data_IF_948672274002
#
_entry.id   IF_948672274002
#
_cell.length_a   1.000
_cell.length_b   1.000
_cell.length_c   1.000
_cell.angle_alpha   90.00
_cell.angle_beta   90.00
_cell.angle_gamma   90.00
#
_symmetry.space_group_name_H-M   'P 1'
#
loop_
_entity.id
_entity.type
_entity.pdbx_description
1 polymer ?
#
# COMPACT_ATOMS: atom_id res chain seq x y z
N UNK A 1 22.30 48.53 -72.23
CA UNK A 1 23.31 48.14 -72.24
C UNK A 1 24.21 48.82 -71.45
N UNK A 2 24.03 48.32 -70.63
CA UNK A 2 25.49 48.80 -69.42
C UNK A 2 25.14 47.69 -68.34
N UNK A 3 26.46 47.18 -67.51
CA UNK A 3 27.63 47.29 -67.60
C UNK A 3 28.27 48.58 -67.48
N UNK A 4 28.77 48.91 -65.71
CA UNK A 4 29.52 47.56 -64.92
C UNK A 4 29.68 48.12 -63.52
N UNK A 5 30.14 47.09 -62.46
CA UNK A 5 30.42 47.16 -61.74
C UNK A 5 31.84 47.52 -61.02
N UNK A 6 31.96 47.65 -59.55
CA UNK A 6 33.18 47.96 -58.88
C UNK A 6 33.00 49.42 -58.19
N UNK A 7 34.06 49.83 -57.24
CA UNK A 7 34.77 48.80 -56.32
C UNK A 7 34.71 49.27 -54.50
N UNK A 8 34.08 48.31 -53.83
CA UNK A 8 34.32 47.97 -52.06
C UNK A 8 35.35 49.26 -51.41
N UNK A 9 34.69 49.40 -50.30
CA UNK A 9 35.39 49.30 -49.09
C UNK A 9 35.00 49.36 -47.79
N UNK A 10 35.15 48.51 -46.88
CA UNK A 10 35.26 48.37 -45.47
C UNK A 10 33.83 48.60 -44.90
N UNK A 11 32.88 47.83 -44.62
CA UNK A 11 31.79 47.71 -43.56
C UNK A 11 32.38 47.02 -42.11
N UNK A 12 32.54 47.08 -41.01
CA UNK A 12 33.21 46.69 -39.43
C UNK A 12 31.68 45.12 -39.49
N UNK A 13 32.36 44.10 -39.00
CA UNK A 13 31.48 43.08 -38.69
C UNK A 13 30.93 43.21 -37.38
N UNK A 14 29.80 43.14 -37.36
CA UNK A 14 28.99 42.98 -35.76
C UNK A 14 27.89 41.81 -35.89
N UNK A 15 28.50 40.70 -35.65
CA UNK A 15 27.85 39.75 -35.77
C UNK A 15 26.50 39.52 -34.54
N UNK A 16 25.81 39.50 -34.93
CA UNK A 16 24.07 39.61 -33.99
C UNK A 16 23.72 38.95 -35.13
N UNK A 17 23.82 37.77 -34.89
CA UNK A 17 23.26 35.86 -35.75
C UNK A 17 21.81 35.99 -34.65
N UNK A 18 20.79 36.23 -35.43
CA UNK A 18 19.54 36.17 -34.60
C UNK A 18 19.07 34.61 -34.66
N UNK A 19 19.41 34.39 -33.64
CA UNK A 19 18.87 32.84 -33.73
C UNK A 19 17.22 32.48 -33.94
N UNK A 20 17.02 32.52 -34.74
CA UNK A 20 15.82 31.76 -34.74
C UNK A 20 15.25 30.90 -33.71
N UNK A 21 14.64 30.83 -32.51
CA UNK A 21 14.45 30.36 -31.44
C UNK A 21 12.99 29.58 -32.07
N UNK A 22 13.93 28.14 -32.77
CA UNK A 22 13.09 26.90 -32.61
C UNK A 22 11.71 26.77 -31.47
N UNK A 23 10.89 26.53 -31.89
CA UNK A 23 9.90 25.53 -30.70
C UNK A 23 10.54 24.09 -30.15
N UNK A 24 11.40 24.18 -29.14
CA UNK A 24 12.28 22.71 -29.06
C UNK A 24 10.54 21.79 -29.21
N UNK A 25 10.39 21.03 -29.22
CA UNK A 25 9.69 19.16 -29.64
C UNK A 25 9.04 18.85 -28.07
N UNK A 26 9.21 19.74 -26.89
CA UNK A 26 8.96 19.35 -25.97
C UNK A 26 8.07 20.85 -25.04
N UNK A 27 7.34 21.33 -25.93
CA UNK A 27 6.03 21.18 -25.00
C UNK A 27 4.76 21.44 -26.44
N UNK A 28 3.48 20.97 -25.43
CA UNK A 28 2.34 20.81 -26.04
C UNK A 28 2.75 19.39 -26.99
N UNK A 29 2.76 18.48 -26.86
CA UNK A 29 2.18 16.93 -27.01
C UNK A 29 1.51 16.84 -25.29
N UNK A 30 0.13 17.50 -25.92
CA UNK A 30 -1.44 17.34 -24.97
C UNK A 30 -1.67 16.20 -24.95
N UNK A 31 -1.76 15.50 -23.90
CA UNK A 31 -2.82 14.81 -23.42
C UNK A 31 -3.28 13.65 -24.32
N UNK A 32 -2.35 13.17 -25.55
CA UNK A 32 -3.17 12.19 -25.94
C UNK A 32 -2.28 10.59 -25.73
N UNK A 33 -1.10 10.72 -25.09
CA UNK A 33 -0.53 9.44 -24.81
C UNK A 33 -1.05 8.81 -23.74
N UNK A 34 -2.13 8.84 -22.88
CA UNK A 34 -2.21 8.03 -21.32
C UNK A 34 -3.84 6.93 -21.80
N UNK A 35 -3.56 6.97 -23.13
CA UNK A 35 -4.33 5.70 -23.71
C UNK A 35 -3.92 4.57 -24.31
N UNK A 36 -2.65 4.06 -23.95
CA UNK A 36 -2.19 3.11 -24.68
C UNK A 36 -1.64 2.39 -23.71
N UNK A 37 -1.69 1.81 -22.13
CA UNK A 37 -1.12 0.13 -21.88
C UNK A 37 -2.20 0.48 -20.47
N UNK A 38 -3.07 -0.24 -20.23
CA UNK A 38 -3.53 0.00 -18.65
C UNK A 38 -3.29 -0.98 -18.35
N UNK A 39 -2.46 -1.10 -16.97
CA UNK A 39 -1.64 -2.00 -16.49
C UNK A 39 -2.51 -3.67 -16.18
N UNK A 40 -1.37 -4.34 -16.46
CA UNK A 40 -1.84 -6.24 -16.56
C UNK A 40 -2.23 -6.37 -15.45
N UNK A 41 -2.02 -5.85 -14.43
CA UNK A 41 -3.05 -5.95 -12.79
C UNK A 41 -4.75 -5.86 -13.32
N UNK A 42 -4.75 -4.28 -13.66
CA UNK A 42 -6.34 -3.54 -13.76
C UNK A 42 -6.81 -4.59 -14.87
N UNK A 43 -6.49 -4.75 -15.76
CA UNK A 43 -7.56 -5.82 -16.76
C UNK A 43 -7.51 -7.28 -16.03
N UNK A 44 -6.07 -8.01 -15.16
CA UNK A 44 -6.64 -9.23 -14.36
C UNK A 44 -7.93 -8.45 -13.39
N UNK A 45 -7.80 -7.47 -12.94
CA UNK A 45 -8.97 -7.17 -12.05
C UNK A 45 -10.27 -7.12 -12.50
N UNK A 46 -10.42 -6.61 -13.46
CA UNK A 46 -11.95 -6.46 -14.50
C UNK A 46 -12.35 -7.72 -14.66
N UNK A 47 -10.63 -8.61 -14.79
CA UNK A 47 -11.35 -10.13 -15.37
C UNK A 47 -12.42 -10.91 -13.90
N UNK A 48 -11.86 -10.49 -12.58
CA UNK A 48 -12.47 -11.32 -11.38
C UNK A 48 -13.80 -10.40 -10.73
N UNK A 49 -13.86 -9.23 -11.41
CA UNK A 49 -14.56 -8.23 -10.41
C UNK A 49 -15.98 -8.47 -10.73
N UNK A 50 -17.03 -8.22 -9.73
CA UNK A 50 -18.49 -8.18 -10.07
C UNK A 50 -19.14 -6.97 -10.10
N UNK A 51 -18.64 -5.94 -9.53
CA UNK A 51 -18.87 -4.83 -9.46
C UNK A 51 -17.26 -3.43 -10.06
N UNK A 52 -17.70 -3.41 -11.54
CA UNK A 52 -16.39 -3.13 -12.60
C UNK A 52 -16.49 -1.14 -12.13
N UNK A 53 -17.59 -0.50 -11.10
CA UNK A 53 -17.52 0.63 -11.15
C UNK A 53 -16.87 1.16 -10.00
N UNK A 54 -16.26 0.23 -8.87
CA UNK A 54 -15.47 0.13 -7.54
C UNK A 54 -14.44 0.96 -8.86
N UNK A 55 -13.67 2.22 -8.09
CA UNK A 55 -12.41 2.76 -8.52
C UNK A 55 -11.27 1.94 -7.77
N UNK A 56 -10.53 0.72 -8.35
CA UNK A 56 -9.84 0.24 -7.28
C UNK A 56 -8.15 0.42 -7.82
N UNK A 57 -8.09 1.83 -8.02
CA UNK A 57 -6.80 2.68 -8.30
C UNK A 57 -6.95 3.55 -6.57
N UNK A 58 -8.33 3.50 -6.34
CA UNK A 58 -8.57 4.64 -5.23
C UNK A 58 -8.34 3.60 -3.81
N UNK A 59 -8.17 2.03 -3.87
CA UNK A 59 -7.69 1.34 -2.84
C UNK A 59 -6.62 1.75 -2.24
N UNK A 60 -6.92 1.73 -0.80
CA UNK A 60 -5.70 2.25 -0.13
C UNK A 60 -5.27 1.05 1.23
N UNK A 61 -4.37 0.77 1.69
CA UNK A 61 -3.14 1.14 0.73
C UNK A 61 -2.70 0.24 -0.34
N UNK A 62 -1.29 0.53 -0.80
CA UNK A 62 -0.74 -0.50 -2.05
C UNK A 62 -0.57 -2.16 -1.20
N UNK A 63 -1.61 -3.13 -1.68
CA UNK A 63 -1.85 -4.20 -1.01
C UNK A 63 -0.79 -6.00 -1.64
N UNK A 64 -1.25 -6.68 -0.78
CA UNK A 64 -0.30 -8.13 -1.68
C UNK A 64 -1.66 -8.86 -2.56
N UNK A 65 -1.45 -8.74 -3.95
CA UNK A 65 -2.33 -9.87 -4.59
C UNK A 65 -1.84 -11.70 -4.06
N UNK A 66 -2.98 -12.55 -3.97
CA UNK A 66 -2.93 -13.54 -3.82
C UNK A 66 -2.56 -13.95 -5.41
N UNK A 67 -1.40 -15.38 -5.41
CA UNK A 67 -0.94 -15.66 -7.03
C UNK A 67 -1.60 -17.19 -6.86
N UNK A 68 -2.23 -17.67 -5.46
CA UNK A 68 -2.52 -19.00 -5.61
C UNK A 68 -4.35 -19.47 -5.67
N UNK A 69 -4.94 -20.58 -6.46
CA UNK A 69 -5.99 -21.07 -6.77
C UNK A 69 -7.05 -21.64 -5.84
N UNK A 70 -6.38 -21.54 -4.33
CA UNK A 70 -7.08 -22.83 -3.27
C UNK A 70 -8.70 -22.27 -3.39
N UNK A 71 -9.44 -23.23 -2.70
CA UNK A 71 -11.08 -23.08 -2.75
C UNK A 71 -11.01 -21.96 -1.69
N UNK A 72 -11.99 -21.10 -2.00
CA UNK A 72 -12.16 -20.39 -0.73
C UNK A 72 -14.02 -19.95 -0.53
N UNK A 73 -14.15 -19.88 0.75
CA UNK A 73 -15.72 -19.59 1.32
C UNK A 73 -16.20 -17.91 1.77
N UNK A 74 -17.08 -18.05 1.58
CA UNK A 74 -17.82 -16.26 1.81
C UNK A 74 -18.98 -16.95 2.69
N UNK A 75 -19.64 -16.34 3.76
CA UNK A 75 -20.95 -16.12 4.62
C UNK A 75 -21.38 -14.88 4.10
N UNK A 76 -22.75 -15.12 3.29
CA UNK A 76 -23.60 -14.20 3.14
C UNK A 76 -23.86 -13.33 4.18
N UNK A 77 -23.46 -11.89 4.10
CA UNK A 77 -23.64 -10.93 5.14
C UNK A 77 -24.30 -9.48 3.81
N UNK A 78 -24.35 -9.51 3.00
CA UNK A 78 -25.24 -8.83 2.12
C UNK A 78 -27.13 -9.33 2.22
N UNK A 79 -27.03 -10.51 2.53
CA UNK A 79 -28.55 -11.37 2.07
C UNK A 79 -29.20 -10.95 0.50
N UNK A 80 -28.05 -11.29 -0.34
CA UNK A 80 -27.96 -11.90 -1.85
C UNK A 80 -28.24 -13.17 -2.33
N UNK A 81 -28.43 -14.00 -0.72
CA UNK A 81 -28.89 -15.62 -1.46
C UNK A 81 -28.23 -15.99 -2.88
N UNK A 82 -29.52 -16.74 -3.31
CA UNK A 82 -28.62 -17.73 -4.53
C UNK A 82 -28.73 -16.91 -5.68
N UNK A 83 -28.97 -15.54 -5.46
CA UNK A 83 -28.95 -14.29 -6.62
C UNK A 83 -27.92 -14.12 -7.14
N UNK A 84 -26.68 -14.39 -6.20
CA UNK A 84 -25.71 -14.36 -6.26
C UNK A 84 -24.25 -15.02 -7.54
N UNK A 85 -24.90 -16.09 -7.81
CA UNK A 85 -24.47 -16.88 -9.08
C UNK A 85 -25.09 -16.12 -10.26
N UNK A 86 -26.09 -15.48 -10.69
CA UNK A 86 -25.91 -14.63 -11.75
C UNK A 86 -25.59 -12.74 -11.50
N UNK A 87 -25.41 -12.24 -10.01
CA UNK A 87 -25.17 -11.02 -9.61
C UNK A 87 -23.71 -10.88 -9.25
N UNK A 88 -23.29 -12.49 -8.66
CA UNK A 88 -22.33 -12.44 -8.01
C UNK A 88 -21.75 -11.87 -6.56
N UNK A 89 -20.82 -12.34 -5.87
CA UNK A 89 -20.45 -11.78 -4.38
C UNK A 89 -19.92 -10.16 -4.43
N UNK A 90 -21.39 -9.46 -4.38
CA UNK A 90 -20.78 -8.34 -4.54
C UNK A 90 -20.68 -7.81 -2.92
N UNK A 91 -19.80 -6.58 -3.23
CA UNK A 91 -18.98 -5.68 -1.68
C UNK A 91 -20.80 -5.16 -1.05
N UNK A 92 -20.38 -4.14 0.02
CA UNK A 92 -21.27 -3.93 1.00
C UNK A 92 -21.58 -2.67 0.14
N UNK A 93 -20.80 -1.94 -0.47
CA UNK A 93 -20.87 -0.52 -1.37
C UNK A 93 -22.28 -0.28 -2.11
N UNK A 94 -22.51 -1.55 -2.85
CA UNK A 94 -23.40 -1.31 -4.10
C UNK A 94 -24.61 -0.81 -3.31
N UNK A 95 -25.28 -1.33 -1.48
CA UNK A 95 -26.27 -0.31 -0.97
C UNK A 95 -26.64 0.99 -0.85
N UNK A 96 -25.14 1.51 -1.15
CA UNK A 96 -24.87 2.87 -0.44
C UNK A 96 -24.82 3.73 -1.80
N UNK A 97 -25.00 5.24 -1.86
CA UNK A 97 -24.13 6.15 -2.89
C UNK A 97 -22.80 6.08 -3.37
N UNK A 98 -22.29 6.03 -4.04
CA UNK A 98 -20.77 6.04 -3.95
C UNK A 98 -19.79 6.90 -3.91
N UNK A 99 -20.80 8.19 -3.49
CA UNK A 99 -19.94 9.25 -2.57
C UNK A 99 -19.73 8.55 -1.15
N UNK A 100 -19.64 7.83 -0.80
CA UNK A 100 -19.55 7.65 0.56
C UNK A 100 -19.32 5.74 0.44
N UNK A 101 -18.78 5.39 -0.29
CA UNK A 101 -17.92 4.33 -0.45
C UNK A 101 -16.53 3.75 0.34
N UNK A 102 -16.58 3.30 0.47
CA UNK A 102 -15.51 3.16 1.89
C UNK A 102 -13.87 2.44 1.12
N UNK A 103 -13.17 2.52 0.34
CA UNK A 103 -11.94 2.19 -0.41
C UNK A 103 -10.62 2.39 1.02
N UNK A 104 -10.70 2.08 2.00
CA UNK A 104 -9.38 1.74 2.69
C UNK A 104 -9.65 0.62 3.17
N UNK A 105 -8.94 -0.13 3.18
CA UNK A 105 -8.47 -1.86 3.34
C UNK A 105 -8.70 -2.17 4.56
N UNK A 106 -8.27 -1.22 5.31
CA UNK A 106 -7.58 -1.55 6.82
C UNK A 106 -9.03 -1.09 7.58
N UNK A 107 -9.49 -0.16 6.96
CA UNK A 107 -11.41 0.71 7.70
C UNK A 107 -11.99 -0.80 7.63
N UNK A 108 -12.44 -1.51 6.21
CA UNK A 108 -12.64 -3.05 6.19
C UNK A 108 -12.19 -4.04 6.80
N UNK A 109 -12.79 -3.82 8.40
CA UNK A 109 -12.73 -4.80 9.52
C UNK A 109 -13.82 -5.20 9.15
N UNK A 110 -13.94 -6.77 9.78
CA UNK A 110 -15.21 -7.47 10.08
C UNK A 110 -16.01 -7.02 9.98
N UNK A 111 -16.41 -6.83 8.97
CA UNK A 111 -18.33 -6.33 8.92
C UNK A 111 -18.59 -5.26 8.43
N UNK A 112 -17.48 -4.56 7.96
CA UNK A 112 -17.85 -2.79 7.49
C UNK A 112 -18.49 -2.82 6.70
N UNK A 113 -19.42 -1.81 7.23
CA UNK A 113 -20.51 -1.31 5.99
C UNK A 113 -19.73 -0.28 5.01
N UNK A 114 -20.69 -0.29 3.83
CA UNK A 114 -19.84 0.85 2.58
C UNK A 114 -18.83 0.30 1.77
N UNK A 115 -18.54 -0.59 2.24
CA UNK A 115 -16.78 -1.27 2.15
C UNK A 115 -17.03 -1.63 0.47
N UNK A 116 -16.00 -1.66 -0.62
CA UNK A 116 -16.15 -1.82 -1.91
C UNK A 116 -15.46 -3.12 -1.78
N UNK A 117 -15.24 -3.98 -0.94
CA UNK A 117 -14.49 -5.02 -0.88
C UNK A 117 -15.08 -6.30 -0.16
N UNK A 118 -15.18 -7.49 -0.58
CA UNK A 118 -16.12 -8.58 -0.70
C UNK A 118 -15.09 -9.53 0.30
N UNK A 119 -15.12 -9.68 1.48
CA UNK A 119 -14.17 -10.60 2.40
C UNK A 119 -14.97 -11.87 1.55
N UNK A 120 -13.61 -13.00 2.09
CA UNK A 120 -13.65 -14.15 1.77
C UNK A 120 -12.56 -14.75 2.34
N UNK A 121 -12.78 -16.30 2.88
CA UNK A 121 -11.98 -17.18 3.62
C UNK A 121 -11.22 -18.14 3.26
N UNK A 122 -9.72 -19.00 3.01
CA UNK A 122 -9.66 -20.00 3.19
C UNK A 122 -10.80 -21.33 3.75
N UNK A 123 -10.87 -20.67 5.22
CA UNK A 123 -11.95 -21.28 6.26
C UNK A 123 -13.25 -21.18 5.98
N UNK A 124 -13.78 -22.51 5.54
CA UNK A 124 -15.51 -22.77 5.40
C UNK A 124 -15.96 -22.62 7.09
N UNK A 125 -15.43 -22.63 8.34
CA UNK A 125 -15.95 -22.33 9.52
C UNK A 125 -16.02 -21.29 9.86
N UNK A 126 -14.84 -20.61 9.30
CA UNK A 126 -15.03 -18.97 9.30
C UNK A 126 -16.37 -18.30 8.33
N UNK A 127 -16.05 -18.40 7.39
CA UNK A 127 -17.40 -18.10 6.41
C UNK A 127 -18.72 -18.80 6.97
N UNK A 128 -19.04 -19.96 7.83
CA UNK A 128 -19.82 -20.09 8.20
C UNK A 128 -20.17 -19.45 9.83
N UNK A 129 -19.47 -18.92 10.20
CA UNK A 129 -19.67 -17.83 11.33
C UNK A 129 -20.47 -16.64 10.99
N UNK A 130 -19.54 -16.21 10.17
CA UNK A 130 -19.88 -14.50 9.43
C UNK A 130 -21.16 -14.94 8.59
N UNK A 131 -21.91 -16.17 8.06
CA UNK A 131 -22.82 -16.29 7.33
C UNK A 131 -24.42 -15.81 7.74
N UNK A 132 -25.49 -15.16 7.25
CA UNK A 132 -26.91 -14.87 8.00
C UNK A 132 -27.69 -16.83 7.82
N UNK A 133 -27.66 -17.05 6.55
CA UNK A 133 -27.98 -18.80 6.14
C UNK A 133 -27.01 -19.22 4.92
N UNK A 134 -26.25 -18.21 4.28
CA UNK A 134 -25.73 -18.96 3.12
C UNK A 134 -24.21 -19.26 2.79
N UNK A 135 -23.59 -20.59 3.18
CA UNK A 135 -21.50 -20.57 2.23
C UNK A 135 -21.94 -20.61 1.53
N UNK A 136 -21.11 -19.77 0.72
CA UNK A 136 -20.62 -19.66 -0.88
C UNK A 136 -19.16 -20.34 -0.83
N UNK A 137 -18.57 -21.47 -1.62
CA UNK A 137 -18.18 -21.60 -2.37
C UNK A 137 -17.67 -21.56 -3.17
N UNK A 138 -16.39 -21.34 -3.86
CA UNK A 138 -15.75 -20.91 -5.19
C UNK A 138 -14.51 -20.53 -5.03
N UNK A 139 -13.72 -20.41 -6.47
CA UNK A 139 -12.90 -20.56 -6.90
C UNK A 139 -12.50 -19.18 -8.24
N UNK A 140 -11.04 -18.00 -7.50
CA UNK A 140 -11.43 -16.69 -8.21
C UNK A 140 -10.12 -16.55 -8.48
N UNK A 141 -9.19 -16.05 -9.41
CA UNK A 141 -7.78 -15.53 -9.06
C UNK A 141 -7.82 -14.32 -8.58
N UNK A 142 -6.86 -14.12 -8.04
CA UNK A 142 -6.06 -12.88 -7.67
C UNK A 142 -7.63 -12.54 -6.63
N UNK A 143 -7.27 -11.47 -6.03
CA UNK A 143 -7.91 -10.87 -5.04
C UNK A 143 -6.57 -10.49 -3.93
N UNK A 144 -7.05 -9.59 -2.64
CA UNK A 144 -6.02 -9.02 -2.09
C UNK A 144 -5.80 -9.92 -0.64
N UNK A 145 -4.67 -10.86 -0.47
CA UNK A 145 -4.44 -11.49 0.67
C UNK A 145 -4.24 -10.82 1.25
N UNK A 146 -5.03 -11.07 2.87
CA UNK A 146 -4.94 -10.46 4.09
C UNK A 146 -4.00 -10.59 4.81
N UNK A 147 -2.94 -11.92 5.46
CA UNK A 147 -2.29 -12.64 5.54
C UNK A 147 -0.73 -11.85 4.59
N UNK A 148 -0.33 -12.17 3.50
CA UNK A 148 0.51 -11.04 2.71
C UNK A 148 0.43 -9.79 2.99
N UNK A 149 -0.65 -9.26 3.12
CA UNK A 149 -0.95 -7.89 2.95
C UNK A 149 -0.42 -7.11 4.95
N UNK A 150 -0.63 -8.36 5.81
CA UNK A 150 -0.61 -8.14 7.02
C UNK A 150 -1.62 -7.15 7.97
N UNK A 151 -2.94 -7.46 7.14
CA UNK A 151 -4.10 -6.92 7.81
C UNK A 151 -4.56 -7.77 9.33
N UNK A 152 -5.43 -6.57 10.03
CA UNK A 152 -5.83 -6.88 11.49
C UNK A 152 -5.96 -8.44 11.82
N UNK A 153 -6.84 -9.26 11.15
CA UNK A 153 -7.01 -10.29 11.67
C UNK A 153 -6.55 -11.82 10.61
N UNK A 154 -5.44 -11.83 10.73
CA UNK A 154 -4.34 -13.61 9.82
C UNK A 154 -5.20 -14.65 10.31
N UNK A 155 -5.68 -14.60 11.39
CA UNK A 155 -6.76 -16.24 11.53
C UNK A 155 -7.67 -16.34 10.85
N UNK A 156 -8.28 -15.05 10.17
CA UNK A 156 -9.65 -15.46 9.40
C UNK A 156 -9.16 -15.61 7.92
N UNK A 157 -7.62 -15.72 7.60
CA UNK A 157 -6.98 -16.35 6.31
C UNK A 157 -7.48 -15.09 4.98
N UNK A 158 -8.20 -14.14 5.48
CA UNK A 158 -9.09 -13.45 4.45
C UNK A 158 -8.40 -13.24 2.98
N UNK A 159 -9.21 -13.57 1.77
CA UNK A 159 -9.08 -12.64 1.14
C UNK A 159 -9.88 -11.33 0.09
N UNK A 160 -10.20 -10.58 0.46
CA UNK A 160 -10.46 -9.28 0.03
C UNK A 160 -11.04 -9.26 -1.59
N UNK A 161 -11.89 -9.29 -2.19
CA UNK A 161 -12.29 -8.56 -3.84
C UNK A 161 -12.76 -7.36 -3.43
N UNK A 162 -11.85 -6.17 -4.29
CA UNK A 162 -12.11 -5.02 -4.93
C UNK A 162 -13.51 -4.84 -5.85
N UNK A 163 -14.69 -4.92 -5.63
CA UNK A 163 -15.72 -4.98 -6.39
C UNK A 163 -16.82 -6.13 -6.12
N UNK A 164 -16.14 -7.03 -5.69
CA UNK A 164 -16.41 -8.29 -5.37
C UNK A 164 -15.68 -9.33 -6.34
N UNK A 165 -16.40 -10.69 -6.30
CA UNK A 165 -16.49 -11.39 -7.84
C UNK A 165 -17.79 -12.01 -8.44
N UNK A 166 -17.40 -12.39 -9.64
CA UNK A 166 -18.47 -12.76 -10.47
C UNK A 166 -19.10 -14.28 -10.09
N UNK A 167 -20.17 -14.53 -10.60
CA UNK A 167 -21.08 -15.67 -9.94
C UNK A 167 -20.57 -16.76 -10.74
N UNK A 168 -20.00 -16.81 -11.86
CA UNK A 168 -19.25 -17.74 -12.50
C UNK A 168 -17.88 -18.63 -11.83
N UNK A 169 -17.71 -17.89 -11.41
CA UNK A 169 -16.80 -18.02 -10.08
C UNK A 169 -16.81 -19.10 -9.02
N UNK A 170 -18.14 -18.77 -8.44
CA UNK A 170 -18.70 -19.47 -7.57
C UNK A 170 -19.66 -20.97 -7.90
N UNK A 171 -18.99 -21.75 -7.09
CA UNK A 171 -19.36 -23.32 -7.19
C UNK A 171 -20.61 -23.57 -7.00
N UNK A 172 -20.78 -23.39 -5.96
CA UNK A 172 -22.18 -23.92 -4.70
C UNK A 172 -22.19 -23.30 -3.76
N UNK A 173 -23.58 -23.15 -3.19
CA UNK A 173 -24.04 -22.34 -2.06
C UNK A 173 -24.97 -23.42 -1.03
N UNK A 174 -23.98 -23.50 0.28
CA UNK A 174 -24.48 -24.79 0.78
C UNK A 174 -24.84 -23.62 2.29
N UNK A 175 -26.15 -24.52 2.98
CA UNK A 175 -26.72 -23.89 4.08
C UNK A 175 -25.65 -23.52 5.59
N UNK A 176 -25.64 -22.56 5.87
CA UNK A 176 -24.94 -22.29 7.32
C UNK A 176 -24.72 -23.53 7.57
N UNK A 177 -25.83 -23.83 8.53
CA UNK A 177 -26.65 -24.90 9.45
C UNK A 177 -26.01 -26.18 8.99
N UNK A 178 -26.07 -26.48 7.43
CA UNK A 178 -25.43 -27.85 7.27
C UNK A 178 -25.15 -27.53 6.02
N UNK A 179 -23.57 -27.89 5.89
CA UNK A 179 -22.85 -27.88 5.03
C UNK A 179 -22.47 -29.09 4.04
N UNK A 180 -23.55 -30.00 3.93
CA UNK A 180 -24.19 -31.00 3.17
C UNK A 180 -25.45 -30.38 2.36
N UNK A 181 -26.64 -29.44 2.59
CA UNK A 181 -27.45 -29.20 2.01
C UNK A 181 -26.59 -28.03 1.02
N UNK A 182 -26.49 -28.39 0.03
CA UNK A 182 -26.07 -27.22 -0.81
C UNK A 182 -26.73 -27.37 -2.40
N UNK A 183 -26.80 -26.16 -3.05
CA UNK A 183 -27.53 -25.35 -4.10
C UNK A 183 -26.21 -25.42 -5.08
N UNK A 184 -25.99 -26.45 -6.23
CA UNK A 184 -24.83 -25.59 -7.13
C UNK A 184 -25.02 -25.12 -8.09
N UNK A 185 -24.00 -23.80 -8.44
CA UNK A 185 -24.34 -23.22 -9.71
C UNK A 185 -24.05 -24.01 -10.78
N UNK A 186 -25.49 -23.81 -11.84
CA UNK A 186 -25.11 -24.12 -13.15
C UNK A 186 -24.55 -23.56 -14.34
N UNK A 187 -23.76 -22.39 -13.44
CA UNK A 187 -23.16 -21.61 -14.57
C UNK A 187 -21.62 -21.21 -13.77
N UNK A 188 -21.16 -22.31 -13.37
CA UNK A 188 -19.81 -22.60 -12.76
C UNK A 188 -18.69 -23.23 -14.03
N UNK A 189 -18.16 -22.49 -13.85
CA UNK A 189 -16.61 -23.30 -14.76
C UNK A 189 -15.02 -22.63 -13.96
N UNK A 190 -14.63 -24.01 -13.49
CA UNK A 190 -13.34 -23.99 -12.66
C UNK A 190 -12.43 -23.46 -13.22
N UNK A 191 -11.80 -21.79 -12.78
CA UNK A 191 -10.67 -21.19 -13.54
C UNK A 191 -9.65 -21.83 -13.70
N UNK A 192 -8.92 -21.81 -15.09
CA UNK A 192 -7.69 -22.31 -15.46
C UNK A 192 -6.72 -20.96 -15.15
N UNK A 193 -6.72 -20.23 -15.13
CA UNK A 193 -6.01 -18.73 -15.57
C UNK A 193 -5.64 -18.41 -16.96
N UNK A 194 -6.87 -18.76 -17.49
CA UNK A 194 -5.93 -19.51 -19.26
C UNK A 194 -7.47 -18.69 -19.76
N UNK A 195 -8.57 -17.93 -19.55
CA UNK A 195 -9.74 -17.49 -20.20
C UNK A 195 -9.49 -16.15 -20.85
N UNK A 196 -10.12 -15.90 -22.02
CA UNK A 196 -10.31 -14.77 -23.00
C UNK A 196 -11.15 -13.88 -22.39
N UNK A 197 -10.93 -12.52 -22.83
CA UNK A 197 -11.44 -11.51 -22.51
C UNK A 197 -12.90 -11.29 -22.52
N UNK A 198 -13.54 -12.19 -23.67
CA UNK A 198 -14.73 -12.32 -23.63
C UNK A 198 -15.76 -13.38 -23.08
N UNK A 199 -14.79 -14.35 -22.14
CA UNK A 199 -15.35 -15.34 -21.90
C UNK A 199 -15.28 -14.86 -20.13
N UNK A 200 -15.24 -13.70 -19.63
CA UNK A 200 -15.02 -13.04 -18.72
C UNK A 200 -16.15 -12.03 -18.29
N UNK A 201 -16.11 -10.86 -19.08
CA UNK A 201 -16.93 -9.60 -19.35
C UNK A 201 -18.19 -10.03 -18.68
N UNK A 202 -18.42 -9.30 -17.48
CA UNK A 202 -19.77 -9.29 -17.27
C UNK A 202 -20.80 -8.50 -17.73
N UNK A 203 -20.68 -7.42 -17.89
CA UNK A 203 -21.25 -6.04 -18.38
C UNK A 203 -20.43 -5.02 -19.12
N UNK A 204 -20.41 -4.12 -19.71
CA UNK A 204 -20.09 -3.08 -20.65
C UNK A 204 -20.27 -1.79 -19.84
N UNK A 205 -19.27 -0.69 -19.97
CA UNK A 205 -19.77 0.71 -18.83
C UNK A 205 -19.16 1.38 -19.85
N UNK A 206 -19.49 2.74 -19.70
CA UNK A 206 -19.90 3.73 -20.08
C UNK A 206 -18.31 4.78 -19.22
N UNK A 207 -17.25 5.65 -19.97
CA UNK A 207 -16.49 5.82 -19.14
C UNK A 207 -16.67 7.62 -19.13
N UNK A 208 -17.60 8.11 -19.26
CA UNK A 208 -17.51 9.60 -19.84
C UNK A 208 -18.27 10.32 -18.58
N UNK A 209 -17.70 9.93 -17.35
CA UNK A 209 -18.92 10.14 -15.63
C UNK A 209 -17.73 9.76 -13.99
N UNK A 210 -16.67 10.12 -14.21
CA UNK A 210 -15.97 10.14 -13.03
C UNK A 210 -14.37 11.05 -12.88
N UNK A 211 -14.66 11.73 -11.74
CA UNK A 211 -13.23 12.38 -11.02
C UNK A 211 -13.07 12.30 -9.67
N UNK A 212 -11.74 12.34 -8.81
CA UNK A 212 -11.66 12.44 -7.33
C UNK A 212 -10.68 13.13 -6.67
N UNK A 213 -10.65 13.30 -5.49
CA UNK A 213 -9.76 14.16 -4.72
C UNK A 213 -10.00 13.48 -2.63
N UNK A 214 -9.34 13.78 -1.56
CA UNK A 214 -7.72 13.90 -1.87
C UNK A 214 -7.49 13.37 -0.05
N UNK A 215 -7.00 13.98 0.85
CA UNK A 215 -6.38 13.32 1.61
C UNK A 215 -5.28 14.20 3.05
N UNK A 216 -3.62 13.41 3.19
CA UNK A 216 -3.20 13.77 3.79
C UNK A 216 -1.54 13.78 3.48
N UNK A 217 -0.65 14.29 4.30
CA UNK A 217 0.24 15.23 3.95
C UNK A 217 1.54 14.02 4.21
N UNK A 218 1.98 13.34 2.72
CA UNK A 218 3.69 12.73 3.11
C UNK A 218 4.58 13.57 2.50
N UNK A 219 5.87 13.12 3.54
CA UNK A 219 6.85 13.98 3.56
C UNK A 219 8.16 13.26 2.70
N UNK A 220 8.74 14.37 2.33
CA UNK A 220 10.37 13.67 1.47
C UNK A 220 11.57 13.95 2.91
N UNK A 221 11.87 13.52 3.20
CA UNK A 221 13.44 14.06 4.57
C UNK A 221 14.34 14.78 3.61
N UNK A 222 14.81 15.93 3.95
CA UNK A 222 15.77 16.80 3.14
C UNK A 222 16.87 16.51 4.21
N UNK A 223 17.07 15.97 5.42
CA UNK A 223 18.18 15.59 6.20
C UNK A 223 17.59 14.23 6.43
N UNK A 224 18.50 13.78 7.45
CA UNK A 224 18.78 11.93 7.91
C UNK A 224 17.75 12.51 9.00
N UNK A 225 16.99 11.22 9.13
CA UNK A 225 16.32 10.59 10.15
C UNK A 225 16.37 9.18 11.15
N UNK A 226 16.23 9.22 12.35
CA UNK A 226 16.90 8.20 13.65
C UNK A 226 15.51 7.66 13.64
N UNK A 227 15.56 6.18 12.82
CA UNK A 227 14.30 5.15 12.80
C UNK A 227 14.76 4.44 14.03
N UNK A 228 14.00 4.17 15.28
CA UNK A 228 14.05 3.35 16.23
C UNK A 228 13.81 1.98 16.08
N UNK A 229 14.25 1.12 16.95
CA UNK A 229 14.16 -0.29 16.87
C UNK A 229 14.07 -0.85 18.05
N UNK A 230 13.65 -1.92 18.89
CA UNK A 230 13.96 -3.15 19.54
C UNK A 230 13.02 -4.37 19.48
N UNK A 231 13.55 -5.19 19.99
CA UNK A 231 12.88 -6.72 20.16
C UNK A 231 10.74 -6.83 20.28
N UNK A 232 10.96 -5.24 20.93
CA UNK A 232 9.44 -5.39 21.20
C UNK A 232 8.96 -4.61 19.97
N UNK A 233 9.62 -4.53 18.72
CA UNK A 233 8.53 -3.51 18.14
C UNK A 233 9.18 -3.56 16.81
N UNK A 234 10.90 -4.94 16.35
CA UNK A 234 10.77 -5.13 14.89
C UNK A 234 11.06 -6.01 15.11
N UNK A 235 10.77 -7.64 14.21
CA UNK A 235 11.12 -8.59 14.00
C UNK A 235 12.63 -8.83 13.84
N UNK A 236 13.39 -7.86 13.09
CA UNK A 236 14.72 -7.81 12.59
C UNK A 236 15.21 -6.77 13.26
N UNK A 237 16.77 -6.85 13.62
CA UNK A 237 17.34 -5.69 14.12
C UNK A 237 18.85 -5.68 13.59
N UNK A 238 19.66 -5.06 13.78
CA UNK A 238 20.83 -4.53 13.41
C UNK A 238 21.57 -5.10 12.05
N UNK A 239 22.21 -5.51 11.74
CA UNK A 239 23.17 -6.11 10.53
C UNK A 239 21.83 -6.48 9.92
N UNK A 240 20.72 -6.97 10.14
CA UNK A 240 19.55 -7.94 9.21
C UNK A 240 18.82 -6.59 8.87
N UNK A 241 18.29 -5.92 9.90
CA UNK A 241 17.78 -4.47 9.41
C UNK A 241 18.35 -3.95 8.57
N UNK A 242 19.42 -3.46 8.61
CA UNK A 242 20.53 -2.86 7.44
C UNK A 242 20.11 -3.69 6.50
N UNK A 243 20.07 -4.63 6.32
CA UNK A 243 20.50 -5.80 4.87
C UNK A 243 18.90 -5.73 4.43
N UNK A 244 17.94 -6.20 5.25
CA UNK A 244 16.66 -6.97 5.21
C UNK A 244 15.29 -5.66 4.98
N UNK A 245 16.14 -4.73 5.77
CA UNK A 245 14.79 -3.73 5.71
C UNK A 245 14.53 -3.82 7.47
N UNK A 246 14.40 -2.35 7.91
CA UNK A 246 13.74 -2.92 9.48
C UNK A 246 12.39 -2.71 9.21
N UNK A 247 11.37 -3.73 10.07
CA UNK A 247 9.88 -4.07 9.61
C UNK A 247 8.83 -3.44 10.80
N UNK A 248 7.72 -3.43 10.87
CA UNK A 248 6.91 -3.25 11.98
C UNK A 248 6.84 -4.55 11.88
N UNK A 249 5.98 -4.93 13.25
CA UNK A 249 5.74 -6.25 13.90
C UNK A 249 4.52 -7.00 13.19
N UNK A 250 3.66 -5.58 12.53
CA UNK A 250 2.48 -6.14 11.13
C UNK A 250 2.65 -4.82 10.66
N UNK A 251 1.93 -5.30 9.58
CA UNK A 251 1.25 -3.95 8.17
C UNK A 251 -0.03 -3.78 8.20
N UNK A 252 -0.48 -3.63 9.53
CA UNK A 252 -1.94 -2.69 9.88
C UNK A 252 -1.83 -1.34 9.64
N UNK A 253 -2.75 -0.43 9.64
CA UNK A 253 -2.68 0.90 9.67
C UNK A 253 -1.94 1.10 11.02
N UNK A 254 -1.19 2.14 11.38
CA UNK A 254 -0.86 2.90 12.23
C UNK A 254 -1.87 4.01 12.81
N UNK A 255 -2.87 3.74 13.79
CA UNK A 255 -3.13 4.94 14.73
C UNK A 255 -2.45 5.76 14.74
N UNK A 256 -1.99 6.62 13.74
CA UNK A 256 -1.04 7.99 14.11
C UNK A 256 -0.88 8.65 15.26
N UNK A 257 -2.47 9.45 15.08
CA UNK A 257 -2.80 9.78 16.73
C UNK A 257 -2.90 8.95 17.82
N UNK A 258 -2.78 7.80 17.85
CA UNK A 258 -2.42 7.10 18.95
C UNK A 258 -1.17 6.38 19.17
N UNK A 259 -0.12 5.98 18.60
CA UNK A 259 1.01 5.55 18.44
C UNK A 259 1.75 6.43 19.00
N UNK A 260 1.43 6.80 20.21
CA UNK A 260 2.36 7.95 20.96
C UNK A 260 3.56 7.26 21.36
N UNK A 261 4.46 6.00 21.70
CA UNK A 261 5.62 5.94 22.16
C UNK A 261 5.93 4.74 21.38
N UNK A 262 7.26 4.45 20.95
CA UNK A 262 7.45 3.31 20.19
C UNK A 262 7.40 2.09 20.59
N UNK A 263 7.19 1.86 21.41
CA UNK A 263 7.10 0.06 22.00
C UNK A 263 5.26 0.11 22.55
N UNK A 264 4.63 1.04 21.96
CA UNK A 264 3.08 1.16 22.31
C UNK A 264 2.50 -0.18 21.36
N UNK A 265 1.93 -1.35 21.58
CA UNK A 265 1.01 -1.85 20.93
C UNK A 265 0.58 -1.30 19.67
N UNK A 266 0.13 0.22 19.73
CA UNK A 266 -0.49 0.87 18.45
C UNK A 266 0.21 1.51 17.54
N UNK A 267 1.86 1.22 17.73
CA UNK A 267 2.97 1.56 16.65
C UNK A 267 3.21 0.39 16.32
N UNK A 268 2.81 -1.05 16.17
CA UNK A 268 2.95 -2.15 15.83
C UNK A 268 3.18 -2.11 14.64
N UNK A 269 2.70 -1.21 13.16
CA UNK A 269 2.29 -1.06 12.38
C UNK A 269 2.98 0.13 11.55
N UNK A 270 4.17 1.09 12.26
CA UNK A 270 5.01 1.81 11.59
C UNK A 270 6.40 1.64 12.39
N UNK A 271 7.53 1.71 11.72
CA UNK A 271 8.47 2.45 12.17
C UNK A 271 8.97 3.75 12.60
N UNK A 272 9.00 4.03 14.34
CA UNK A 272 8.81 5.30 14.22
C UNK A 272 10.39 6.09 13.93
N UNK A 273 10.43 7.24 13.82
CA UNK A 273 11.84 8.01 13.82
C UNK A 273 12.10 9.37 14.19
N UNK A 274 13.14 9.94 14.60
CA UNK A 274 13.23 11.41 15.06
C UNK A 274 13.78 11.49 14.33
N UNK A 275 13.49 13.41 14.33
CA UNK A 275 14.60 14.64 13.21
C UNK A 275 15.86 14.34 13.55
N UNK A 276 15.94 14.20 15.43
CA UNK A 276 17.40 14.62 15.71
C UNK A 276 17.76 13.40 16.63
N UNK A 277 19.06 13.02 16.45
CA UNK A 277 19.33 11.81 16.62
C UNK A 277 19.30 11.59 18.71
N UNK A 278 19.26 12.56 18.91
CA UNK A 278 19.54 12.91 20.50
C UNK A 278 18.31 12.57 21.07
N UNK A 279 17.14 12.18 20.43
CA UNK A 279 15.83 12.24 21.04
C UNK A 279 15.44 10.70 20.85
N UNK A 280 16.25 9.83 19.43
CA UNK A 280 16.07 8.69 19.38
C UNK A 280 17.22 7.71 20.24
N UNK A 281 18.11 8.28 20.64
CA UNK A 281 19.23 7.81 21.59
C UNK A 281 18.58 8.06 23.00
N UNK A 282 17.92 8.77 23.48
CA UNK A 282 17.14 9.27 24.71
C UNK A 282 16.36 8.11 24.83
N UNK A 283 15.40 8.22 23.71
CA UNK A 283 13.95 6.53 24.00
C UNK A 283 14.72 5.73 24.04
N UNK A 284 15.96 5.06 23.38
CA UNK A 284 16.74 3.83 23.36
C UNK A 284 17.20 3.65 24.52
N UNK A 285 17.72 4.79 25.69
CA UNK A 285 18.50 4.27 26.58
C UNK A 285 17.83 4.76 28.01
N UNK A 286 16.06 4.98 27.96
CA UNK A 286 15.51 5.54 28.96
C UNK A 286 14.08 5.00 28.90
N UNK A 287 13.50 4.75 27.70
CA UNK A 287 12.68 4.25 27.24
C UNK A 287 12.02 2.89 27.28
N UNK A 288 12.86 2.39 25.96
CA UNK A 288 13.06 1.21 25.47
C UNK A 288 13.18 0.06 26.40
N UNK A 289 11.99 -0.56 26.62
CA UNK A 289 12.64 -1.65 27.82
C UNK A 289 13.72 -2.58 27.94
N UNK A 290 14.54 -3.25 27.22
CA UNK A 290 15.35 -3.58 27.36
C UNK A 290 16.98 -2.74 26.65
N UNK A 291 17.05 -1.85 26.32
CA UNK A 291 17.07 -1.05 25.57
C UNK A 291 17.00 -0.84 23.95
N UNK A 292 17.67 -0.31 23.08
CA UNK A 292 17.13 -0.05 21.36
C UNK A 292 18.72 0.16 20.15
N UNK A 293 18.03 0.22 19.60
CA UNK A 293 18.59 0.20 18.18
C UNK A 293 17.98 1.40 17.84
N UNK A 294 19.36 2.52 16.89
CA UNK A 294 19.15 3.23 16.22
C UNK A 294 20.00 3.18 15.18
N UNK A 295 18.39 3.80 13.72
CA UNK A 295 19.13 3.25 12.83
C UNK A 295 18.96 5.06 12.16
N UNK A 296 20.93 5.24 11.15
CA UNK A 296 20.03 6.29 10.40
C UNK A 296 19.15 5.92 9.03
N UNK A 297 18.79 6.42 8.52
CA UNK A 297 18.18 6.74 7.44
C UNK A 297 18.05 7.59 6.55
N UNK A 298 18.42 7.54 4.83
CA UNK A 298 18.71 8.04 4.14
C UNK A 298 17.76 9.44 4.18
N UNK A 299 18.31 10.23 3.43
CA UNK A 299 17.64 11.93 2.93
C UNK A 299 16.92 11.19 1.39
N UNK A 300 15.75 11.83 1.07
CA UNK A 300 15.09 11.56 0.03
C UNK A 300 14.09 10.45 0.50
N UNK A 301 14.32 9.95 1.74
CA UNK A 301 13.25 9.30 1.94
C UNK A 301 11.59 9.44 2.48
N UNK A 302 10.63 9.01 1.87
CA UNK A 302 9.22 9.10 2.56
C UNK A 302 8.68 8.72 3.87
N UNK A 303 8.14 9.67 4.34
CA UNK A 303 7.62 9.30 5.72
C UNK A 303 6.50 10.21 5.66
N UNK A 304 5.65 10.18 6.78
CA UNK A 304 4.81 10.96 7.81
C UNK A 304 5.04 11.60 8.51
N UNK A 305 4.74 13.21 8.22
CA UNK A 305 5.32 13.82 9.66
C UNK A 305 4.24 13.53 10.87
N UNK A 306 4.81 13.91 11.98
CA UNK A 306 4.00 13.04 13.39
C UNK A 306 3.56 14.97 13.86
N UNK A 307 4.59 16.20 13.39
CA UNK A 307 4.37 17.38 14.12
C UNK A 307 2.87 17.89 13.91
N UNK A 308 2.07 17.13 12.86
CA UNK A 308 0.86 17.78 12.78
C UNK A 308 -0.08 18.08 13.75
N UNK A 309 -1.29 18.86 13.12
CA UNK A 309 -2.12 19.19 14.29
C UNK A 309 -3.24 18.32 15.06
N UNK A 310 -2.92 17.22 14.29
CA UNK A 310 -4.45 15.85 14.23
C UNK A 310 -3.79 14.67 14.83
N UNK A 311 -2.23 14.51 14.69
CA UNK A 311 -1.40 13.20 15.20
C UNK A 311 -1.16 13.57 16.91
N UNK A 312 -1.00 14.43 17.64
CA UNK A 312 -1.02 15.50 19.02
C UNK A 312 0.19 16.29 18.67
N UNK A 313 0.86 16.77 19.59
CA UNK A 313 2.41 17.63 19.38
C UNK A 313 3.18 16.38 19.90
N UNK A 314 3.98 15.85 18.37
CA UNK A 314 5.29 15.43 18.79
C UNK A 314 6.12 15.93 17.46
N UNK A 315 6.48 16.69 18.18
CA UNK A 315 7.43 17.60 17.22
C UNK A 315 8.67 17.14 16.90
N UNK A 316 9.84 16.77 16.00
CA UNK A 316 10.50 15.97 15.21
C UNK A 316 10.08 14.37 15.16
N UNK A 317 8.85 13.94 15.08
CA UNK A 317 8.67 12.72 15.07
C UNK A 317 8.25 12.58 13.45
N UNK A 318 8.24 11.16 12.86
CA UNK A 318 8.06 10.51 11.85
C UNK A 318 7.51 9.30 11.77
N UNK A 319 6.78 8.64 10.65
CA UNK A 319 6.37 7.32 10.90
C UNK A 319 6.92 7.18 9.29
N UNK A 320 7.36 5.92 9.48
CA UNK A 320 7.74 4.91 8.19
C UNK A 320 6.75 3.86 8.41
N UNK A 321 5.77 3.68 7.74
CA UNK A 321 4.36 2.93 7.69
C UNK A 321 4.59 1.75 7.15
N UNK A 322 4.46 0.25 7.12
CA UNK A 322 4.84 -0.58 6.83
C UNK A 322 6.56 -1.36 7.18
N UNK A 323 7.66 0.12 7.82
CA UNK A 323 8.92 -0.38 7.61
C UNK A 323 9.66 0.60 6.72
N UNK A 324 11.02 0.16 6.70
CA UNK A 324 12.35 0.61 6.09
C UNK A 324 12.70 -0.32 5.23
N UNK A 325 13.46 -0.05 3.94
CA UNK A 325 13.69 -0.85 3.21
C UNK A 325 15.51 -0.56 3.25
N UNK A 326 16.13 -1.66 3.17
CA UNK A 326 16.86 -1.47 4.00
C UNK A 326 18.10 -0.84 3.27
N UNK A 327 18.20 -0.74 2.03
CA UNK A 327 19.02 0.39 1.54
C UNK A 327 18.66 1.89 1.65
N UNK A 328 17.56 1.97 2.08
CA UNK A 328 17.55 3.26 2.96
C UNK A 328 17.89 3.76 4.37
N UNK A 329 18.94 2.64 4.24
CA UNK A 329 19.59 2.61 6.23
C UNK A 329 21.23 2.81 5.64
N UNK A 330 21.62 3.57 6.77
CA UNK A 330 23.18 3.96 5.90
C UNK A 330 23.40 2.95 7.59
N UNK A 331 23.66 3.76 8.37
CA UNK A 331 24.18 3.08 10.06
C UNK A 331 23.38 2.50 10.78
N UNK A 332 24.06 1.94 11.89
CA UNK A 332 23.03 1.35 13.16
C UNK A 332 23.73 1.38 13.94
N UNK A 333 23.32 1.73 15.66
CA UNK A 333 24.19 1.42 16.66
C UNK A 333 23.23 1.06 17.96
N UNK A 334 23.50 0.39 18.84
CA UNK A 334 22.54 -0.43 19.92
C UNK A 334 23.15 0.23 21.13
N UNK A 335 22.16 0.45 21.59
CA UNK A 335 22.07 1.11 23.69
C UNK A 335 21.38 0.19 24.11
N UNK A 336 22.31 -0.12 25.56
CA UNK A 336 21.60 -1.19 26.54
C UNK A 336 20.81 0.12 27.64
N UNK A 337 20.48 -0.45 28.22
CA UNK A 337 19.20 0.23 29.01
C UNK A 337 19.93 1.25 30.12
N UNK A 338 20.05 2.79 30.27
CA UNK A 338 20.77 3.60 31.26
C UNK A 338 21.86 3.53 30.81
N UNK A 339 22.86 2.83 29.63
CA UNK A 339 24.00 3.15 29.04
C UNK A 339 24.08 4.44 27.89
N UNK A 340 24.85 5.47 28.00
CA UNK A 340 24.79 6.29 27.57
C UNK A 340 25.51 6.49 26.18
N UNK A 341 26.37 5.13 25.77
CA UNK A 341 27.28 4.81 24.85
C UNK A 341 26.69 3.55 23.78
N UNK A 342 27.25 4.14 22.82
CA UNK A 342 26.62 2.66 22.24
C UNK A 342 27.32 1.74 22.39
N UNK A 343 26.72 0.21 22.76
CA UNK A 343 27.50 -0.91 23.03
C UNK A 343 28.11 -1.62 21.50
N UNK A 344 27.21 -1.25 20.39
CA UNK A 344 27.24 -2.05 19.48
C UNK A 344 27.71 -0.95 17.94
N UNK A 345 28.18 -1.07 17.29
CA UNK A 345 27.65 -0.26 15.84
C UNK A 345 28.17 -0.44 14.62
N UNK A 346 27.54 -0.97 13.93
CA UNK A 346 27.28 -1.57 12.40
C UNK A 346 26.91 0.04 11.09
N UNK A 347 27.19 -0.30 10.05
CA UNK A 347 27.56 0.70 9.28
C UNK A 347 28.40 0.74 8.02
N UNK A 348 27.52 1.29 6.57
CA UNK A 348 28.83 1.62 5.98
C UNK A 348 29.92 2.77 6.25
N UNK A 349 29.72 4.01 7.35
CA UNK A 349 31.00 4.42 7.57
C UNK A 349 31.24 3.90 9.02
N UNK A 350 32.33 2.86 9.40
CA UNK A 350 32.87 2.00 10.61
C UNK A 350 33.42 3.25 11.18
N UNK A 351 34.02 4.65 10.79
CA UNK A 351 34.54 5.12 11.49
C UNK A 351 34.11 6.39 12.31
N UNK A 352 32.90 6.42 11.84
CA UNK A 352 31.74 7.42 12.82
C UNK A 352 31.75 7.18 14.16
N UNK A 353 31.67 5.93 14.54
CA UNK A 353 31.97 5.59 15.89
C UNK A 353 33.04 5.56 16.48
N UNK A 354 34.20 6.07 16.10
CA UNK A 354 35.18 6.40 16.78
C UNK A 354 35.39 7.82 16.80
N UNK A 355 35.09 8.69 16.38
CA UNK A 355 35.53 10.22 16.52
C UNK A 355 34.69 10.35 17.62
N UNK A 356 33.36 9.78 18.65
CA UNK A 356 33.28 10.30 19.97
C UNK A 356 33.97 10.35 21.03
N UNK A 357 35.08 9.36 20.32
CA UNK A 357 36.24 8.51 21.73
C UNK A 357 37.43 9.76 21.51
N UNK A 358 37.20 11.14 21.05
CA UNK A 358 38.58 11.97 20.61
C UNK A 358 38.44 13.31 21.41
N UNK A 359 37.11 13.32 21.93
CA UNK A 359 36.88 14.45 22.65
C UNK A 359 36.73 14.46 24.24
N UNK A 360 37.81 13.84 24.75
CA UNK A 360 37.14 13.89 26.48
C UNK A 360 38.81 14.57 26.86
#
# INVERSE_FOLDING_TARGET
MTRKSTFIRAATVAVVLTSAWQPGPYAWATAQDSARNEDPWYQAWLQVTADASVDIRATTPSLRWRTDMDTLYRGDTTSQGLEAFQQGLLPKSVAFPVNTWMYDWFAHGAGAPRSVYSSTTRSQEIAQKFAKEWVFEFKAPHGIDQVKSGGPIPAEEEISYPGGVKGSFIKQACKKTDPHDCVANPDYHEPTGHETMQEIAATPIDWSKLVPVEGLAWVTNKQPLWAVGSVKINPVQGADALAQGLRSWNSLPPDLRLASHPESSLARSLVMAFRDYSDAKIWAVTEAENGGWVYEVRPNSVAVDLSGRYTGNREGAFAFIGGIKGGLLMNARRFEKGIGEPVECIGIEKEVCRLEYRHQ
#
